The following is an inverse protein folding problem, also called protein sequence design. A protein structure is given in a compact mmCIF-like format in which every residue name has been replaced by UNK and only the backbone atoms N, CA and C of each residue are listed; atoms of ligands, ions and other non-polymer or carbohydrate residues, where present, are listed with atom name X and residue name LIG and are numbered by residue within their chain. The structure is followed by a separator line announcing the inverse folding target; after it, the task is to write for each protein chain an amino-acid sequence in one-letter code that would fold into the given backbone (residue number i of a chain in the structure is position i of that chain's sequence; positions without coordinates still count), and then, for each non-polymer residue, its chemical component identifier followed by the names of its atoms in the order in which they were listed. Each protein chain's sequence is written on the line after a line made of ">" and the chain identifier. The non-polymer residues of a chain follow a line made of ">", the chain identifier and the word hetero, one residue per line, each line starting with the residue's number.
data_IF_231319707496
#
_entry.id   IF_231319707496
#
_cell.length_a   1.000
_cell.length_b   1.000
_cell.length_c   1.000
_cell.angle_alpha   90.00
_cell.angle_beta   90.00
_cell.angle_gamma   90.00
#
_symmetry.space_group_name_H-M   'P 1'
#
loop_
_entity.id
_entity.type
_entity.pdbx_description
1 polymer ?
#
# COMPACT_ATOMS: atom_id res chain seq x y z
N UNK A 1 1.05 13.12 -3.78
CA UNK A 1 1.79 12.14 -4.88
C UNK A 1 2.52 10.95 -4.04
N UNK A 2 2.38 10.01 -4.54
CA UNK A 2 2.85 8.60 -4.18
C UNK A 2 3.97 8.15 -5.61
N UNK A 3 5.24 7.99 -4.64
CA UNK A 3 6.44 7.28 -6.02
C UNK A 3 6.85 6.30 -5.77
N UNK A 4 6.52 4.91 -6.11
CA UNK A 4 6.24 3.61 -6.10
C UNK A 4 7.39 3.11 -7.16
N UNK A 5 8.44 2.35 -7.06
CA UNK A 5 9.35 1.14 -7.66
C UNK A 5 9.23 0.19 -6.34
N UNK A 6 9.37 -0.73 -7.36
CA UNK A 6 10.10 -2.35 -6.54
C UNK A 6 11.25 -2.01 -6.04
N UNK A 7 12.29 -3.01 -6.07
CA UNK A 7 13.51 -2.62 -5.22
C UNK A 7 14.52 -2.18 -6.31
N UNK A 8 15.34 -1.17 -5.70
CA UNK A 8 15.82 -0.11 -6.56
C UNK A 8 17.53 -1.22 -7.08
N UNK A 9 17.33 -1.63 -8.22
CA UNK A 9 18.90 -1.79 -8.56
C UNK A 9 19.43 -1.38 -9.62
N UNK A 10 19.23 -0.21 -9.94
CA UNK A 10 20.00 0.46 -11.12
C UNK A 10 20.87 1.65 -10.61
N UNK A 11 22.15 1.49 -11.47
CA UNK A 11 22.98 3.02 -11.00
C UNK A 11 22.82 4.14 -10.83
N UNK A 12 22.67 5.08 -9.96
CA UNK A 12 22.71 6.08 -9.67
C UNK A 12 21.00 6.46 -9.41
N UNK A 13 20.43 5.15 -8.93
CA UNK A 13 18.86 5.24 -8.10
C UNK A 13 18.74 6.20 -7.14
N UNK A 14 19.77 6.29 -6.41
CA UNK A 14 19.21 7.09 -5.27
C UNK A 14 19.43 8.57 -5.84
N UNK A 15 20.49 9.17 -6.97
CA UNK A 15 20.27 10.18 -6.85
C UNK A 15 19.04 11.13 -7.75
N UNK A 16 18.56 9.32 -8.18
CA UNK A 16 17.36 9.70 -9.33
C UNK A 16 16.37 10.39 -8.44
N UNK A 17 15.96 9.08 -7.30
CA UNK A 17 14.92 9.33 -6.49
C UNK A 17 15.00 10.99 -5.57
N UNK A 18 16.30 11.32 -5.27
CA UNK A 18 16.56 12.56 -4.53
C UNK A 18 16.14 14.12 -5.32
N UNK A 19 16.67 13.79 -6.43
CA UNK A 19 16.03 14.81 -7.71
C UNK A 19 14.70 14.70 -7.97
N UNK A 20 14.01 13.44 -8.01
CA UNK A 20 12.42 13.66 -8.24
C UNK A 20 11.83 14.59 -7.06
N UNK A 21 12.15 13.77 -5.77
CA UNK A 21 11.53 14.55 -4.57
C UNK A 21 12.22 16.22 -4.73
N UNK A 22 13.04 16.55 -4.42
CA UNK A 22 13.08 17.73 -4.66
C UNK A 22 12.85 18.57 -6.05
N UNK A 23 12.59 18.09 -7.52
CA UNK A 23 12.23 19.02 -8.13
C UNK A 23 10.10 19.30 -7.68
N UNK A 24 9.75 17.94 -7.30
CA UNK A 24 8.42 17.78 -6.96
C UNK A 24 8.28 18.93 -5.40
N UNK A 25 9.30 18.78 -4.49
CA UNK A 25 9.31 19.62 -3.65
C UNK A 25 9.18 21.41 -3.86
N UNK A 26 10.11 21.58 -5.11
CA UNK A 26 10.29 23.25 -5.69
C UNK A 26 9.08 23.38 -6.17
N UNK A 27 8.47 22.52 -6.95
CA UNK A 27 7.10 22.94 -7.87
C UNK A 27 6.17 22.98 -7.31
N UNK A 28 5.58 21.96 -6.13
CA UNK A 28 4.67 22.24 -5.52
C UNK A 28 5.02 21.71 -4.37
N UNK A 29 5.22 23.27 -3.33
CA UNK A 29 5.32 23.21 -1.79
C UNK A 29 4.93 22.33 -1.05
N UNK A 30 3.08 22.35 -1.22
CA UNK A 30 1.83 21.87 -0.26
C UNK A 30 1.65 20.78 -0.68
N UNK A 31 2.26 19.78 -1.43
CA UNK A 31 2.05 18.34 -1.98
C UNK A 31 2.72 17.25 -1.12
N UNK A 32 1.71 16.48 -0.62
CA UNK A 32 2.69 15.51 0.30
C UNK A 32 2.98 14.23 -0.36
N UNK A 33 4.35 14.16 -0.52
CA UNK A 33 5.13 13.59 -1.03
C UNK A 33 5.20 11.96 -0.06
N UNK A 34 4.63 10.90 -0.86
CA UNK A 34 4.61 9.10 -0.27
C UNK A 34 5.74 8.33 -0.91
N UNK A 35 6.78 7.89 -0.55
CA UNK A 35 7.47 7.01 -1.14
C UNK A 35 7.03 5.47 -0.93
N UNK A 36 7.27 4.76 -1.87
CA UNK A 36 7.38 2.79 -1.17
C UNK A 36 8.59 2.64 -2.27
N UNK A 37 9.44 2.68 -2.21
CA UNK A 37 10.95 2.14 -2.80
C UNK A 37 11.16 1.01 -1.86
N UNK A 38 10.55 0.21 -1.01
CA UNK A 38 11.43 -1.00 -0.47
C UNK A 38 12.30 -0.75 0.78
N UNK A 39 13.34 -1.74 0.16
CA UNK A 39 13.94 -1.61 2.21
C UNK A 39 14.53 -0.37 1.70
N UNK A 40 15.54 0.46 2.02
CA UNK A 40 16.52 1.49 2.04
C UNK A 40 17.58 1.25 3.31
N UNK A 41 18.84 1.66 3.45
CA UNK A 41 19.54 2.06 4.32
C UNK A 41 19.14 3.41 5.33
N UNK A 42 19.25 3.30 6.45
CA UNK A 42 18.89 4.75 7.29
C UNK A 42 19.16 6.06 6.66
N UNK A 43 20.80 6.01 6.12
CA UNK A 43 20.94 7.66 5.52
C UNK A 43 20.34 7.81 4.26
N UNK A 44 19.73 6.78 3.23
CA UNK A 44 19.07 7.42 2.07
C UNK A 44 17.80 8.14 2.58
N UNK A 45 17.25 7.23 3.44
CA UNK A 45 16.30 7.75 4.14
C UNK A 45 15.99 8.67 4.94
N UNK A 46 16.74 9.21 5.55
CA UNK A 46 17.29 10.48 6.31
C UNK A 46 17.25 11.75 4.60
N UNK A 47 18.26 11.69 3.94
CA UNK A 47 18.25 12.61 2.99
C UNK A 47 17.20 12.50 1.73
N UNK A 48 16.09 11.41 1.94
CA UNK A 48 15.09 11.67 1.29
C UNK A 48 14.03 12.28 1.96
N UNK A 49 14.02 12.39 3.45
CA UNK A 49 13.37 12.92 4.13
C UNK A 49 14.15 14.38 4.17
N UNK A 50 14.93 14.74 3.96
CA UNK A 50 15.33 16.15 4.10
C UNK A 50 15.72 16.83 3.02
N UNK A 51 15.44 15.77 1.39
CA UNK A 51 14.74 16.76 0.01
C UNK A 51 13.18 16.86 0.47
N UNK A 52 12.87 16.38 1.20
CA UNK A 52 10.81 16.82 1.52
C UNK A 52 9.60 15.69 1.06
N UNK A 53 9.93 14.27 1.24
CA UNK A 53 9.31 13.25 1.54
C UNK A 53 8.61 13.58 2.80
N UNK A 54 7.78 12.85 2.96
CA UNK A 54 6.52 13.14 4.06
C UNK A 54 6.73 11.97 4.46
N UNK A 55 6.41 10.72 4.07
CA UNK A 55 5.37 9.70 4.02
C UNK A 55 6.12 8.46 3.51
N UNK A 56 5.98 7.16 4.33
CA UNK A 56 7.19 6.18 3.56
C UNK A 56 6.00 5.04 4.16
N UNK A 57 5.77 4.63 2.44
CA UNK A 57 5.06 2.78 2.83
C UNK A 57 5.56 2.02 2.56
N UNK A 58 6.14 0.93 3.15
CA UNK A 58 6.87 -0.57 3.48
C UNK A 58 5.94 -1.11 3.60
N UNK A 59 5.15 -1.83 2.65
CA UNK A 59 4.24 -3.30 2.77
C UNK A 59 5.67 -4.10 3.43
N UNK A 60 4.73 -4.95 4.74
CA UNK A 60 5.59 -5.95 5.17
C UNK A 60 4.85 -7.63 4.29
N UNK A 61 3.70 -7.59 4.11
CA UNK A 61 2.99 -8.41 3.20
C UNK A 61 2.38 -9.70 3.95
N UNK A 62 3.17 -9.68 5.40
CA UNK A 62 2.70 -10.68 6.55
C UNK A 62 3.53 -10.42 7.70
N UNK A 63 3.35 -10.30 8.87
CA UNK A 63 4.51 -10.60 9.72
C UNK A 63 4.67 -11.64 10.22
N UNK A 64 3.95 -12.71 10.15
CA UNK A 64 4.39 -14.13 10.37
C UNK A 64 5.91 -14.42 9.60
N UNK A 65 6.62 -15.11 10.35
CA UNK A 65 7.85 -15.64 9.82
C UNK A 65 7.79 -17.03 8.64
N UNK A 66 7.10 -17.74 8.89
CA UNK A 66 6.81 -19.01 8.30
C UNK A 66 6.25 -18.57 6.58
N UNK A 67 5.25 -17.55 6.65
CA UNK A 67 4.74 -16.71 5.29
C UNK A 67 5.23 -15.80 4.80
N UNK A 68 6.66 -15.54 5.75
CA UNK A 68 7.45 -14.30 4.97
C UNK A 68 7.91 -15.12 4.37
N UNK A 69 8.81 -15.85 4.59
CA UNK A 69 10.19 -16.98 4.00
C UNK A 69 9.70 -17.40 2.50
N UNK A 70 8.40 -17.79 2.69
CA UNK A 70 7.50 -18.50 1.82
C UNK A 70 7.28 -17.78 0.48
N UNK A 71 7.23 -16.47 0.91
CA UNK A 71 6.81 -15.73 -0.31
C UNK A 71 7.66 -14.77 -0.68
N UNK A 72 9.25 -14.33 0.13
CA UNK A 72 10.31 -13.93 -0.59
C UNK A 72 11.25 -14.90 -1.12
N UNK A 73 12.53 -13.74 -1.72
CA UNK A 73 13.77 -14.34 -1.74
C UNK A 73 14.45 -14.98 -0.54
N UNK A 74 15.45 -16.32 -0.74
CA UNK A 74 15.96 -16.23 0.56
C UNK A 74 17.26 -15.27 0.86
N UNK A 75 17.21 -14.28 0.38
CA UNK A 75 18.03 -13.37 0.59
C UNK A 75 17.68 -11.50 1.33
N UNK A 76 15.85 -11.37 1.27
CA UNK A 76 14.87 -10.77 2.15
C UNK A 76 14.76 -11.77 3.56
N UNK A 77 14.70 -10.49 4.53
CA UNK A 77 14.73 -10.81 6.13
C UNK A 77 13.33 -9.86 6.45
N UNK A 78 12.33 -11.04 7.31
CA UNK A 78 11.25 -9.90 7.80
C UNK A 78 12.26 -8.83 8.90
N UNK A 79 13.09 -9.60 9.32
CA UNK A 79 13.97 -9.10 10.67
C UNK A 79 14.08 -7.72 10.61
N UNK A 80 14.96 -7.26 8.85
CA UNK A 80 15.33 -6.29 8.29
C UNK A 80 14.24 -5.43 8.38
N UNK A 81 12.87 -6.04 7.19
CA UNK A 81 11.46 -5.16 7.05
C UNK A 81 11.32 -4.31 8.37
N UNK A 82 11.06 -5.06 9.21
CA UNK A 82 10.96 -4.60 10.34
C UNK A 82 11.83 -3.33 10.92
N UNK A 83 12.97 -3.96 10.64
CA UNK A 83 14.32 -2.52 11.70
C UNK A 83 13.76 -1.82 10.44
N UNK A 84 13.67 -1.63 9.26
CA UNK A 84 13.44 -0.12 7.64
C UNK A 84 11.93 0.44 8.47
N UNK A 85 10.93 -0.66 9.12
CA UNK A 85 10.10 0.31 9.70
C UNK A 85 10.29 1.43 11.04
N UNK A 86 11.07 0.78 11.77
CA UNK A 86 11.27 1.06 12.92
C UNK A 86 12.53 2.66 12.72
N UNK A 87 13.20 2.62 11.76
CA UNK A 87 14.06 3.16 10.91
C UNK A 87 13.31 4.84 10.72
N UNK A 88 12.21 4.53 9.55
CA UNK A 88 11.46 5.12 9.41
C UNK A 88 11.17 5.96 10.31
N UNK A 89 10.42 5.37 11.36
CA UNK A 89 9.64 6.01 11.96
C UNK A 89 10.71 7.39 13.11
N UNK A 90 11.80 6.73 13.32
CA UNK A 90 12.68 7.35 13.96
C UNK A 90 13.53 8.34 13.36
N UNK A 91 13.11 8.42 12.07
CA UNK A 91 13.05 10.00 11.30
C UNK A 91 11.93 10.50 10.86
N UNK A 92 10.83 10.25 11.92
CA UNK A 92 10.15 11.29 11.64
C UNK A 92 8.87 11.16 10.51
N UNK A 93 9.06 9.92 9.78
CA UNK A 93 8.12 9.70 8.66
C UNK A 93 6.73 9.38 9.47
N UNK A 94 5.41 9.95 8.54
CA UNK A 94 3.95 9.16 8.99
C UNK A 94 4.75 7.97 7.39
N UNK A 95 4.35 6.51 8.87
CA UNK A 95 4.65 5.64 8.49
C UNK A 95 3.65 4.54 7.84
N UNK A 96 3.60 3.90 6.33
CA UNK A 96 2.43 3.44 6.16
C UNK A 96 3.47 1.83 6.45
N UNK A 97 2.04 0.84 6.49
CA UNK A 97 2.40 -0.48 6.63
C UNK A 97 1.77 -1.41 5.51
N UNK A 98 1.59 -2.40 5.68
CA UNK A 98 0.61 -3.18 4.97
C UNK A 98 0.50 -4.91 4.61
N UNK A 99 -0.02 -5.65 4.67
CA UNK A 99 -0.22 -6.84 3.76
C UNK A 99 -1.08 -7.31 2.68
N UNK A 100 -0.62 -8.74 2.61
CA UNK A 100 -1.83 -9.55 1.70
C UNK A 100 -2.65 -10.46 2.15
N UNK A 101 -4.45 -10.39 2.18
CA UNK A 101 -4.91 -10.98 2.98
C UNK A 101 -5.31 -12.37 1.84
N UNK A 102 -5.70 -13.50 2.27
CA UNK A 102 -5.92 -14.55 0.89
C UNK A 102 -4.48 -15.35 0.60
N UNK A 103 -3.42 -15.07 1.01
CA UNK A 103 -2.30 -16.27 1.00
C UNK A 103 -2.16 -17.33 1.01
N UNK A 104 -1.53 -18.10 0.35
CA UNK A 104 -1.62 -19.54 -0.06
C UNK A 104 -1.00 -20.49 1.48
N UNK A 105 -2.19 -21.03 2.47
CA UNK A 105 -1.59 -21.36 3.58
C UNK A 105 -1.41 -20.08 4.77
N UNK A 106 -2.35 -19.17 4.61
CA UNK A 106 -2.57 -18.13 5.49
C UNK A 106 -4.00 -18.33 5.99
N UNK A 107 -4.02 -18.40 7.91
CA UNK A 107 -5.00 -18.71 8.38
C UNK A 107 -5.61 -17.31 9.42
N UNK A 108 -6.55 -17.73 9.96
CA UNK A 108 -7.45 -16.88 10.77
C UNK A 108 -6.19 -16.18 11.59
N UNK A 109 -5.76 -17.33 12.14
CA UNK A 109 -4.41 -16.59 13.62
C UNK A 109 -3.55 -15.78 12.94
N UNK A 110 -3.33 -15.97 11.43
CA UNK A 110 -2.14 -15.28 11.20
C UNK A 110 -2.81 -13.91 10.56
N UNK A 111 -3.83 -13.94 9.99
CA UNK A 111 -4.59 -12.42 9.87
C UNK A 111 -4.33 -11.76 11.63
N UNK A 112 -5.13 -11.91 12.58
CA UNK A 112 -4.46 -11.82 13.89
C UNK A 112 -3.29 -11.52 14.19
N UNK A 113 -2.40 -12.25 13.85
CA UNK A 113 -0.94 -11.60 14.29
C UNK A 113 -0.38 -10.54 13.52
N UNK A 114 -0.95 -10.41 11.87
CA UNK A 114 -0.87 -9.07 11.33
C UNK A 114 -1.32 -7.75 11.88
N UNK A 115 -2.53 -7.90 12.48
CA UNK A 115 -3.36 -7.20 12.97
C UNK A 115 -2.94 -6.66 14.42
N UNK A 116 -2.42 -7.69 15.01
CA UNK A 116 -1.94 -7.08 16.15
C UNK A 116 -0.08 -6.35 15.92
N UNK A 117 0.27 -6.71 15.17
CA UNK A 117 1.41 -6.39 14.60
C UNK A 117 0.88 -4.69 14.23
N UNK A 118 0.51 -4.64 13.61
CA UNK A 118 -0.10 -3.04 12.81
C UNK A 118 -0.18 -2.48 14.25
N UNK A 119 -1.20 -2.44 14.99
CA UNK A 119 -1.45 -2.43 16.28
C UNK A 119 -0.42 -1.56 17.54
N UNK A 120 0.60 -2.52 17.68
CA UNK A 120 1.74 -2.31 18.29
C UNK A 120 2.66 -1.90 17.66
N UNK A 121 2.76 -1.72 16.08
CA UNK A 121 3.49 -1.06 15.16
C UNK A 121 3.36 0.54 15.11
N UNK A 122 2.38 0.54 15.58
CA UNK A 122 1.45 2.43 15.45
C UNK A 122 2.07 2.74 14.14
N UNK A 123 0.86 2.43 12.93
CA UNK A 123 1.54 3.05 11.83
C UNK A 123 0.54 3.60 11.36
N UNK A 124 1.00 4.58 10.82
CA UNK A 124 -0.02 5.72 10.17
C UNK A 124 -0.92 5.92 9.24
N UNK A 125 -0.62 4.94 8.22
CA UNK A 125 -1.36 4.14 7.15
C UNK A 125 -1.19 2.88 6.44
N UNK A 126 -2.22 2.57 6.08
CA UNK A 126 -2.43 0.88 5.69
C UNK A 126 -2.97 0.50 4.13
N UNK A 127 -1.81 0.20 3.32
CA UNK A 127 -1.86 -0.21 2.21
C UNK A 127 -2.43 -1.73 2.18
N UNK A 128 -3.13 -2.39 2.49
CA UNK A 128 -3.47 -3.89 2.45
C UNK A 128 -4.41 -4.12 0.88
N UNK A 129 -4.33 -5.15 0.86
CA UNK A 129 -5.42 -5.54 0.05
C UNK A 129 -5.45 -6.92 -0.01
N UNK A 130 -6.19 -7.99 -1.29
CA UNK A 130 -6.51 -9.35 -1.03
C UNK A 130 -5.06 -9.95 -2.07
N UNK A 131 -5.12 -10.97 -2.34
CA UNK A 131 -3.73 -11.23 -3.16
C UNK A 131 -4.42 -12.04 -4.04
N UNK A 132 -4.00 -11.28 -4.88
CA UNK A 132 -3.98 -11.73 -6.62
C UNK A 132 -2.73 -12.16 -7.33
N UNK A 133 -3.19 -13.45 -7.82
CA UNK A 133 -2.61 -14.08 -8.61
C UNK A 133 -1.79 -13.58 -9.78
N UNK A 134 -0.32 -13.65 -10.15
CA UNK A 134 0.36 -13.69 -11.33
C UNK A 134 0.82 -14.76 -11.95
N UNK A 135 0.52 -14.99 -13.09
CA UNK A 135 1.28 -15.86 -13.63
C UNK A 135 2.50 -16.14 -13.66
N UNK A 136 3.51 -15.20 -13.37
CA UNK A 136 4.96 -14.86 -13.17
C UNK A 136 5.65 -15.35 -12.54
N UNK A 137 4.75 -15.28 -11.02
CA UNK A 137 5.30 -15.82 -10.18
C UNK A 137 5.43 -17.26 -9.55
N UNK A 138 6.54 -17.28 -8.89
CA UNK A 138 6.59 -18.80 -8.07
C UNK A 138 5.12 -19.72 -7.40
N UNK A 139 4.32 -18.39 -7.34
CA UNK A 139 3.25 -19.16 -6.01
C UNK A 139 2.17 -19.55 -7.46
N UNK A 140 2.16 -19.56 -8.68
CA UNK A 140 1.28 -19.51 -9.81
C UNK A 140 1.28 -21.14 -10.12
N UNK A 141 1.52 -22.06 -9.55
CA UNK A 141 1.20 -23.34 -9.41
C UNK A 141 -0.35 -23.78 -9.82
N UNK A 142 -0.86 -24.80 -11.18
CA UNK A 142 -1.78 -24.96 -11.12
C UNK A 142 -2.87 -25.20 -10.03
N UNK A 143 -2.07 -26.02 -8.98
CA UNK A 143 -3.12 -26.31 -7.81
C UNK A 143 -3.76 -25.28 -7.29
N UNK A 144 -2.69 -23.40 -7.08
CA UNK A 144 -2.30 -22.72 -6.35
C UNK A 144 -3.94 -21.90 -7.19
N UNK A 145 -3.56 -21.80 -8.36
CA UNK A 145 -4.44 -21.27 -9.55
C UNK A 145 -5.78 -21.63 -9.19
N UNK A 146 -6.11 -22.73 -9.01
CA UNK A 146 -7.61 -23.59 -8.91
C UNK A 146 -7.86 -23.38 -7.62
N UNK A 147 -7.02 -22.79 -6.32
CA UNK A 147 -7.31 -22.92 -4.94
C UNK A 147 -8.09 -21.61 -4.80
N UNK A 148 -7.22 -20.31 -5.57
CA UNK A 148 -7.70 -19.61 -5.37
C UNK A 148 -8.65 -18.71 -6.05
N UNK A 149 -9.03 -19.29 -7.25
CA UNK A 149 -10.11 -19.37 -7.98
C UNK A 149 -12.09 -19.67 -7.29
N UNK A 150 -11.05 -20.80 -6.28
CA UNK A 150 -12.27 -21.41 -5.73
C UNK A 150 -13.00 -20.14 -4.25
N UNK A 151 -11.89 -19.75 -3.81
CA UNK A 151 -12.25 -19.36 -2.76
C UNK A 151 -11.89 -17.65 -3.07
N UNK A 152 -12.24 -16.70 -3.65
CA UNK A 152 -12.57 -15.52 -4.64
C UNK A 152 -13.39 -14.87 -4.04
N UNK A 153 -14.22 -15.15 -3.25
CA UNK A 153 -15.72 -14.38 -2.79
C UNK A 153 -14.99 -14.62 -1.24
N UNK A 154 -14.36 -15.63 -0.68
CA UNK A 154 -14.23 -15.80 1.04
C UNK A 154 -13.12 -15.15 0.98
N UNK A 155 -11.81 -14.66 0.14
CA UNK A 155 -10.73 -14.03 0.00
C UNK A 155 -10.98 -12.48 0.21
N UNK A 156 -12.26 -12.25 -0.89
CA UNK A 156 -12.31 -10.69 -0.82
C UNK A 156 -13.10 -10.26 0.01
N UNK A 157 -14.12 -11.47 0.94
CA UNK A 157 -14.97 -11.09 2.38
C UNK A 157 -13.97 -10.57 3.12
N UNK A 158 -13.13 -11.51 3.57
CA UNK A 158 -11.45 -11.73 4.33
C UNK A 158 -11.27 -10.39 4.80
N UNK A 159 -10.66 -9.79 3.51
CA UNK A 159 -10.58 -8.08 3.01
C UNK A 159 -11.17 -7.50 3.80
N UNK A 160 -12.52 -7.26 3.51
CA UNK A 160 -13.38 -6.21 3.72
C UNK A 160 -13.51 -6.57 5.31
N UNK A 161 -13.09 -7.57 5.93
CA UNK A 161 -13.58 -7.76 7.57
C UNK A 161 -12.06 -7.45 7.63
N UNK A 162 -10.78 -7.33 7.37
CA UNK A 162 -9.77 -7.00 8.00
C UNK A 162 -9.33 -5.24 7.79
N UNK A 163 -10.38 -4.58 7.03
CA UNK A 163 -10.37 -3.22 6.84
C UNK A 163 -11.29 -2.82 7.98
N UNK A 164 -12.39 -3.41 8.37
CA UNK A 164 -13.31 -3.34 9.04
C UNK A 164 -12.76 -3.01 10.30
N UNK A 165 -11.84 -4.55 10.65
CA UNK A 165 -11.28 -4.81 12.33
C UNK A 165 -10.10 -3.58 12.49
N UNK A 166 -9.44 -3.41 11.27
CA UNK A 166 -8.74 -2.63 11.33
C UNK A 166 -8.65 -0.87 11.79
N UNK A 167 -9.82 -0.27 11.17
CA UNK A 167 -10.37 0.58 11.27
C UNK A 167 -11.25 0.81 12.65
N UNK A 168 -11.43 -0.13 13.38
CA UNK A 168 -12.00 -0.15 14.98
C UNK A 168 -10.75 -0.23 15.92
N UNK A 169 -9.62 -0.84 15.33
CA UNK A 169 -8.37 -0.73 16.15
C UNK A 169 -7.70 0.00 15.88
N UNK A 170 -7.39 1.31 15.26
CA UNK A 170 -6.72 1.93 14.74
C UNK A 170 -7.76 3.48 13.55
N UNK A 171 -8.53 4.06 14.94
CA UNK A 171 -9.92 4.58 13.83
C UNK A 171 -9.48 6.10 13.27
N UNK A 172 -8.39 6.30 13.49
CA UNK A 172 -7.67 7.72 13.11
C UNK A 172 -6.19 7.43 11.93
N UNK A 173 -6.22 6.29 12.02
CA UNK A 173 -5.34 5.85 10.40
C UNK A 173 -6.16 6.49 9.21
N UNK A 174 -4.95 6.00 8.58
CA UNK A 174 -5.16 6.15 7.11
C UNK A 174 -5.52 4.63 6.12
N UNK A 175 -6.44 4.64 5.70
CA UNK A 175 -6.68 3.00 4.94
C UNK A 175 -6.96 3.36 3.75
N UNK A 176 -6.33 2.04 3.02
CA UNK A 176 -6.49 2.39 1.24
C UNK A 176 -7.25 1.47 0.76
N UNK A 177 -8.17 2.14 -0.16
CA UNK A 177 -8.99 1.11 -0.67
C UNK A 177 -8.00 0.56 -2.04
N UNK A 178 -7.74 -0.62 -1.79
CA UNK A 178 -6.04 -0.74 -2.73
C UNK A 178 -7.40 -1.37 -3.92
N UNK A 179 -6.84 -1.09 -5.43
CA UNK A 179 -7.34 -1.03 -6.32
C UNK A 179 -7.48 -2.72 -7.19
N UNK A 180 -6.73 -3.74 -6.17
CA UNK A 180 -6.69 -5.63 -6.15
C UNK A 180 -8.03 -5.45 -5.78
N UNK A 181 -9.04 -4.92 -5.37
CA UNK A 181 -10.17 -5.34 -4.62
C UNK A 181 -10.93 -5.27 -6.29
N UNK A 182 -10.88 -4.16 -6.45
CA UNK A 182 -11.87 -4.32 -8.48
C UNK A 182 -11.69 -5.43 -9.53
N UNK A 183 -10.70 -6.31 -9.08
CA UNK A 183 -9.78 -7.39 -9.64
C UNK A 183 -11.51 -8.29 -9.06
N UNK A 184 -11.61 -8.73 -8.04
CA UNK A 184 -12.54 -9.56 -7.22
C UNK A 184 -14.44 -8.89 -7.71
N UNK A 185 -14.72 -7.57 -7.19
CA UNK A 185 -15.95 -7.17 -7.66
C UNK A 185 -15.73 -5.33 -8.24
N UNK A 186 -16.79 -5.57 -9.25
CA UNK A 186 -16.76 -4.13 -10.07
C UNK A 186 -16.65 -2.58 -9.25
N UNK A 187 -17.19 -2.78 -8.04
CA UNK A 187 -17.52 -2.05 -6.76
C UNK A 187 -16.69 -2.22 -5.51
N UNK A 188 -15.73 -2.94 -5.75
CA UNK A 188 -14.66 -3.75 -4.56
C UNK A 188 -14.17 -2.56 -4.00
N UNK A 189 -13.66 -1.53 -4.43
CA UNK A 189 -13.07 -0.19 -3.64
C UNK A 189 -14.09 0.52 -2.84
N UNK A 190 -15.34 0.73 -3.41
CA UNK A 190 -16.65 1.13 -2.52
C UNK A 190 -17.24 0.31 -1.43
N UNK A 191 -16.91 -0.70 -1.79
CA UNK A 191 -17.34 -1.62 -0.81
C UNK A 191 -16.19 -1.44 0.68
N UNK A 192 -14.94 -1.84 0.52
CA UNK A 192 -13.97 -1.23 0.90
C UNK A 192 -14.19 -0.11 1.80
N UNK A 193 -14.63 1.30 1.23
CA UNK A 193 -14.43 2.16 2.08
C UNK A 193 -15.58 2.26 2.82
N UNK A 194 -16.97 1.29 2.46
CA UNK A 194 -18.21 1.76 3.77
C UNK A 194 -17.18 0.33 4.66
N UNK A 195 -16.56 -0.37 4.24
CA UNK A 195 -15.73 -1.48 5.23
C UNK A 195 -15.45 -0.33 6.55
N UNK A 196 -14.25 0.76 6.03
CA UNK A 196 -13.89 1.82 6.52
C UNK A 196 -12.10 1.67 5.69
N UNK A 197 -12.20 2.01 4.52
CA UNK A 197 -10.85 2.54 4.36
C UNK A 197 -11.10 4.04 3.68
N UNK A 198 -10.45 5.29 3.82
CA UNK A 198 -10.97 5.93 3.81
C UNK A 198 -9.92 7.05 2.89
N UNK A 199 -8.87 6.21 1.77
CA UNK A 199 -7.76 6.73 0.86
C UNK A 199 -8.18 5.91 -0.51
N UNK A 200 -8.36 7.05 -1.30
CA UNK A 200 -8.51 6.72 -2.75
C UNK A 200 -7.39 7.32 -3.46
N UNK A 201 -6.33 6.25 -4.63
CA UNK A 201 -5.31 6.85 -5.29
C UNK A 201 -5.56 6.60 -6.93
N UNK A 202 -5.84 7.58 -7.35
CA UNK A 202 -5.93 7.59 -8.77
C UNK A 202 -4.44 7.65 -9.75
N UNK A 203 -4.10 6.54 -10.21
CA UNK A 203 -3.37 6.47 -11.39
C UNK A 203 -2.64 7.50 -12.24
N UNK A 204 -1.69 8.40 -12.23
CA UNK A 204 -1.38 9.50 -12.89
C UNK A 204 -0.24 9.55 -13.65
N UNK A 205 0.11 7.93 -13.30
CA UNK A 205 1.18 7.64 -13.98
C UNK A 205 0.98 7.43 -15.80
N UNK A 206 1.72 8.01 -16.61
CA UNK A 206 1.30 7.96 -17.99
C UNK A 206 0.99 6.86 -18.85
N UNK A 207 -0.35 6.46 -19.16
CA UNK A 207 -0.54 5.47 -20.54
C UNK A 207 0.33 4.46 -20.52
N UNK A 208 1.29 5.35 -21.77
CA UNK A 208 2.54 4.30 -22.15
C UNK A 208 3.58 3.14 -21.48
N UNK A 209 3.39 4.00 -19.94
CA UNK A 209 4.61 3.16 -18.82
C UNK A 209 3.59 2.54 -17.85
N UNK A 210 1.87 1.99 -18.15
CA UNK A 210 1.03 1.47 -17.40
C UNK A 210 1.41 -0.10 -16.94
N UNK A 211 1.10 -0.34 -18.50
CA UNK A 211 1.84 -1.62 -18.67
C UNK A 211 2.82 -2.29 -18.40
N UNK A 212 4.21 -1.65 -17.95
CA UNK A 212 5.46 -2.17 -17.61
C UNK A 212 5.11 -2.30 -16.28
N UNK A 213 4.16 -1.63 -15.36
CA UNK A 213 3.87 -2.16 -13.93
C UNK A 213 2.50 -2.92 -13.75
N UNK A 214 2.67 -4.01 -14.19
CA UNK A 214 1.00 -5.14 -13.75
C UNK A 214 1.87 -6.02 -12.83
N UNK A 215 1.24 -5.50 -11.56
CA UNK A 215 1.79 -6.29 -10.43
C UNK A 215 0.87 -7.57 -9.97
N UNK A 216 0.10 -7.91 -10.79
CA UNK A 216 -1.38 -8.87 -10.94
C UNK A 216 -2.18 -8.61 -12.13
N UNK A 217 -2.45 -9.69 -12.30
CA UNK A 217 -3.85 -10.25 -13.36
C UNK A 217 -4.87 -9.44 -13.53
N UNK A 218 -5.52 -8.83 -14.62
CA UNK A 218 -6.32 -7.82 -14.78
C UNK A 218 -7.01 -6.62 -13.88
N UNK A 219 -5.64 -6.35 -13.62
CA UNK A 219 -5.29 -4.85 -13.43
C UNK A 219 -5.75 -3.39 -13.67
N UNK A 220 -6.86 -2.91 -12.99
CA UNK A 220 -8.05 -1.90 -13.09
C UNK A 220 -7.10 -0.87 -14.04
N UNK A 221 -7.39 0.21 -14.78
CA UNK A 221 -7.02 1.34 -15.07
C UNK A 221 -5.87 1.30 -16.00
N UNK A 222 -5.63 0.80 -17.09
CA UNK A 222 -4.41 0.79 -17.99
C UNK A 222 -4.87 1.58 -18.84
N UNK A 223 -6.41 1.34 -19.66
CA UNK A 223 -6.38 2.41 -20.59
C UNK A 223 -6.56 4.09 -20.41
N UNK A 224 -6.54 4.57 -19.32
CA UNK A 224 -7.37 5.63 -19.30
C UNK A 224 -6.13 6.63 -18.91
N UNK A 225 -6.84 7.68 -18.97
CA UNK A 225 -5.88 8.85 -18.82
C UNK A 225 -5.35 9.69 -16.60
N UNK A 226 -4.98 10.17 -16.72
CA UNK A 226 -4.94 10.51 -15.14
C UNK A 226 -6.36 11.56 -14.76
N UNK A 227 -6.88 12.38 -15.86
CA UNK A 227 -8.28 13.06 -15.79
C UNK A 227 -9.34 11.93 -15.11
N UNK A 228 -9.34 11.12 -16.17
CA UNK A 228 -10.85 10.13 -16.26
C UNK A 228 -10.60 9.22 -15.08
N UNK A 229 -8.93 8.77 -14.37
CA UNK A 229 -8.93 8.33 -13.40
C UNK A 229 -9.16 8.95 -11.88
N UNK A 230 -8.96 10.45 -11.83
CA UNK A 230 -9.32 10.78 -10.63
C UNK A 230 -10.61 11.47 -10.92
N UNK A 231 -11.36 11.55 -12.12
CA UNK A 231 -13.12 11.34 -12.20
C UNK A 231 -13.80 9.98 -11.87
N UNK A 232 -13.27 9.13 -11.92
CA UNK A 232 -13.88 7.69 -11.61
C UNK A 232 -13.94 7.56 -9.94
N UNK A 233 -12.47 7.85 -9.53
CA UNK A 233 -12.34 7.63 -7.73
C UNK A 233 -13.11 9.05 -7.05
N UNK A 234 -13.37 10.17 -7.92
CA UNK A 234 -14.45 10.69 -7.16
C UNK A 234 -15.97 10.26 -7.15
N UNK A 235 -16.09 9.60 -8.05
CA UNK A 235 -17.41 8.73 -8.91
C UNK A 235 -17.37 7.78 -7.49
N UNK A 236 -16.27 6.93 -7.22
CA UNK A 236 -16.40 5.97 -6.66
C UNK A 236 -16.80 6.28 -5.02
N UNK A 237 -16.09 7.77 -4.66
CA UNK A 237 -16.65 7.68 -2.98
C UNK A 237 -18.07 8.17 -3.03
N UNK A 238 -18.79 8.96 -4.03
CA UNK A 238 -20.02 9.37 -4.07
C UNK A 238 -20.82 8.21 -4.28
N UNK A 239 -20.69 7.03 -4.99
CA UNK A 239 -21.29 5.91 -4.56
C UNK A 239 -21.13 4.90 -3.66
N UNK A 240 -20.09 5.68 -2.65
CA UNK A 240 -20.04 4.82 -1.38
C UNK A 240 -20.23 5.89 0.09
N UNK A 241 -21.57 6.78 -0.23
CA UNK A 241 -22.09 7.78 0.27
C UNK A 241 -20.82 8.99 1.05
N UNK A 242 -19.97 9.02 0.50
CA UNK A 242 -18.46 9.60 1.31
C UNK A 242 -18.34 11.11 0.22
N UNK A 243 -17.72 11.96 0.57
CA UNK A 243 -17.33 13.10 0.30
C UNK A 243 -15.50 13.47 0.09
N UNK A 244 -15.26 13.09 -1.04
CA UNK A 244 -13.69 13.46 -1.46
C UNK A 244 -13.13 14.79 -0.48
N UNK A 245 -12.26 14.52 -0.17
CA UNK A 245 -11.21 15.64 0.36
C UNK A 245 -10.49 15.94 -0.46
N UNK A 246 -10.75 16.48 -1.55
CA UNK A 246 -9.23 17.35 -2.51
C UNK A 246 -8.94 18.16 -2.50
N UNK A 247 -7.32 18.73 -2.85
CA UNK A 247 -6.76 19.78 -2.51
C UNK A 247 -6.48 20.38 -1.32
N UNK A 248 -6.44 18.40 -0.32
CA UNK A 248 -6.04 18.66 0.94
C UNK A 248 -4.88 17.74 0.79
N UNK A 249 -3.32 17.80 1.72
CA UNK A 249 -2.27 16.50 2.06
C UNK A 249 -2.95 15.16 2.14
N UNK A 250 -4.19 15.20 3.03
CA UNK A 250 -4.53 14.08 3.36
C UNK A 250 -3.59 13.27 4.48
N UNK A 251 -3.24 14.43 5.73
CA UNK A 251 -2.34 13.66 6.61
C UNK A 251 -3.11 12.53 7.87
N UNK A 252 -2.45 11.65 7.77
CA UNK A 252 -3.36 11.10 9.32
C UNK A 252 -3.48 11.62 10.15
N UNK A 253 -4.47 11.63 10.60
CA UNK A 253 -4.95 11.89 11.97
C UNK A 253 -4.06 11.43 13.15
N UNK A 254 -3.72 10.13 13.05
CA UNK A 254 -3.18 9.07 13.89
C UNK A 254 -1.68 9.88 13.80
N UNK A 255 -1.03 10.50 12.54
CA UNK A 255 0.34 10.91 12.74
C UNK A 255 0.25 11.97 13.33
N UNK A 256 -0.75 13.56 13.35
CA UNK A 256 -1.00 14.64 13.82
C UNK A 256 -1.38 14.47 15.72
N UNK A 257 -2.08 13.62 16.05
CA UNK A 257 -2.32 13.01 17.30
C UNK A 257 -1.00 12.42 17.66
N UNK A 258 0.00 11.88 17.24
CA UNK A 258 1.25 11.51 17.84
C UNK A 258 2.19 12.40 18.22
N UNK A 259 2.22 13.57 17.20
CA UNK A 259 3.37 14.60 16.65
C UNK A 259 3.13 15.88 17.87
N UNK A 260 2.06 16.38 17.76
CA UNK A 260 0.98 17.51 18.27
C UNK A 260 0.59 17.60 19.60
N UNK A 261 -0.12 16.19 20.03
CA UNK A 261 -0.32 15.55 21.44
C UNK A 261 1.09 15.57 22.26
#
# INVERSE_FOLDING_TARGET
>A
MVLQAGVLSFPDAKEYFLAIVRSIRERFPEMGITLSLGEQDQPFLRELKEAGAHRYLLRIETSVPRLYRRLHPANHSLARRKKCLRDLRGLGYQVGCGNMIGLPGQTLDDMVDDLLFFRDGDFDMFGLGPYVIHRDTPLATPRTVAWWEERREEIFQRTLNVIALLRILMPTCNIAAATALDVFHKDGREQALRAGANVLMPSVTPSAYRHAYLLYQRKPCLDGDAERCGRCIVRKAERANLRPALGVQGTSLHFLHRTHG
#
